data_IF_726107413352
#
_entry.id   IF_726107413352
#
_cell.length_a   1.000
_cell.length_b   1.000
_cell.length_c   1.000
_cell.angle_alpha   90.00
_cell.angle_beta   90.00
_cell.angle_gamma   90.00
#
_symmetry.space_group_name_H-M   'P 1'
#
loop_
_entity.id
_entity.type
_entity.pdbx_description
1 polymer ?
#
# COMPACT_ATOMS: atom_id res chain seq x y z
N UNK A 1 -17.09 -17.29 1.95
CA UNK A 1 -15.50 -16.09 1.04
C UNK A 1 -14.60 -16.94 2.20
N UNK A 2 -14.10 -17.95 1.34
CA UNK A 2 -12.69 -18.22 2.30
C UNK A 2 -11.81 -16.65 3.08
N UNK A 3 -11.32 -16.75 4.08
CA UNK A 3 -10.73 -15.52 4.70
C UNK A 3 -9.28 -15.40 4.20
N UNK A 4 -8.97 -14.95 3.53
CA UNK A 4 -7.30 -14.55 3.29
C UNK A 4 -6.92 -13.82 4.53
N UNK A 5 -5.50 -14.14 4.72
CA UNK A 5 -4.40 -13.94 5.76
C UNK A 5 -4.54 -12.36 5.16
N UNK A 6 -4.72 -11.35 6.03
CA UNK A 6 -3.76 -10.11 5.56
C UNK A 6 -2.49 -9.87 5.03
N UNK A 7 -2.06 -9.22 4.30
CA UNK A 7 -0.74 -8.98 3.35
C UNK A 7 0.22 -8.46 3.99
N UNK A 8 1.34 -8.82 3.65
CA UNK A 8 2.66 -7.95 4.12
C UNK A 8 3.24 -7.09 2.91
N UNK A 9 2.94 -6.25 3.13
CA UNK A 9 3.67 -5.25 1.68
C UNK A 9 5.13 -4.71 2.46
N UNK A 10 5.98 -4.30 1.38
CA UNK A 10 7.25 -3.64 1.85
C UNK A 10 6.79 -2.17 1.24
N UNK A 11 7.72 -1.29 1.98
CA UNK A 11 7.46 0.80 1.29
C UNK A 11 8.93 0.77 0.52
N UNK A 12 9.46 0.92 -0.55
CA UNK A 12 10.96 1.41 -0.85
C UNK A 12 10.76 3.27 -1.04
N UNK A 13 10.69 3.65 0.35
CA UNK A 13 11.06 4.91 -0.01
C UNK A 13 12.42 5.78 0.46
N UNK A 14 13.42 5.23 -0.38
CA UNK A 14 14.58 5.31 -0.62
C UNK A 14 14.57 6.61 -1.55
N UNK A 15 16.00 6.99 -1.59
CA UNK A 15 15.89 8.42 -2.13
C UNK A 15 16.83 7.89 -3.36
N UNK A 16 17.36 6.81 -3.82
CA UNK A 16 18.27 6.72 -4.47
C UNK A 16 17.87 5.05 -5.14
N UNK A 17 18.16 4.44 -6.57
CA UNK A 17 17.74 3.25 -7.02
C UNK A 17 18.64 2.17 -6.35
N UNK A 18 19.89 2.37 -5.73
CA UNK A 18 20.63 0.91 -5.59
C UNK A 18 19.89 0.59 -3.66
N UNK A 19 19.56 1.64 -3.15
CA UNK A 19 19.14 1.22 -1.86
C UNK A 19 17.52 0.94 -2.01
N UNK A 20 16.90 0.50 -2.46
CA UNK A 20 15.27 0.71 -3.63
C UNK A 20 15.68 -0.76 -3.79
N UNK A 21 16.30 -1.26 -4.61
CA UNK A 21 16.84 -2.69 -5.35
C UNK A 21 17.14 -3.62 -4.00
N UNK A 22 18.55 -2.70 -3.26
CA UNK A 22 19.05 -3.56 -2.39
C UNK A 22 17.83 -4.35 -0.79
N UNK A 23 16.81 -2.98 -1.06
CA UNK A 23 15.99 -3.90 0.25
C UNK A 23 14.84 -4.73 -0.45
N UNK A 24 14.77 -4.20 -1.87
CA UNK A 24 13.65 -5.45 -2.27
C UNK A 24 14.11 -6.88 -2.42
N UNK A 25 15.43 -7.04 -2.51
CA UNK A 25 15.91 -8.36 -3.11
C UNK A 25 16.15 -8.71 -1.73
N UNK A 26 16.47 -7.78 -0.25
CA UNK A 26 16.37 -8.33 1.09
C UNK A 26 15.32 -9.25 1.63
N UNK A 27 14.29 -8.59 1.03
CA UNK A 27 12.67 -8.99 1.77
C UNK A 27 11.94 -9.76 0.37
N UNK A 28 12.08 -9.55 -0.40
CA UNK A 28 10.97 -10.06 -1.35
C UNK A 28 10.45 -11.36 -1.33
N UNK A 29 11.15 -12.04 -1.06
CA UNK A 29 10.81 -13.56 -0.62
C UNK A 29 9.41 -13.98 0.17
N UNK A 30 9.81 -12.86 1.24
CA UNK A 30 8.79 -12.98 2.26
C UNK A 30 7.83 -12.06 2.24
N UNK A 31 7.90 -11.46 1.66
CA UNK A 31 6.60 -10.21 1.54
C UNK A 31 5.87 -10.84 0.25
N UNK A 32 4.33 -10.33 0.15
CA UNK A 32 3.69 -10.76 -0.74
C UNK A 32 3.03 -9.18 -1.46
N UNK A 33 3.52 -8.49 -0.90
CA UNK A 33 3.98 -7.12 -1.91
C UNK A 33 4.88 -6.40 -1.88
N UNK A 34 5.55 -5.62 -3.25
CA UNK A 34 6.71 -4.84 -3.17
C UNK A 34 6.15 -3.33 -3.77
N UNK A 35 6.15 -2.14 -2.94
CA UNK A 35 5.57 -0.99 -3.30
C UNK A 35 6.84 -0.01 -3.52
N UNK A 36 7.42 0.50 -5.23
CA UNK A 36 8.27 1.67 -5.42
C UNK A 36 7.32 2.94 -5.28
N UNK A 37 8.03 3.23 -3.64
CA UNK A 37 7.25 4.44 -3.04
C UNK A 37 7.70 5.60 -3.78
N UNK A 38 6.42 6.94 -3.17
CA UNK A 38 6.66 8.05 -3.70
C UNK A 38 8.19 8.71 -3.78
N UNK A 39 8.60 8.82 -2.89
CA UNK A 39 10.13 9.19 -2.75
C UNK A 39 11.07 8.50 -3.39
N UNK A 40 10.92 7.75 -3.72
CA UNK A 40 12.05 6.42 -4.48
C UNK A 40 11.45 7.14 -6.34
N UNK A 41 10.04 6.93 -6.23
CA UNK A 41 9.86 7.20 -7.98
C UNK A 41 10.07 8.40 -8.17
N UNK A 42 9.95 9.95 -7.54
CA UNK A 42 10.68 11.17 -8.01
C UNK A 42 11.64 11.35 -7.81
N UNK A 43 11.88 10.35 -7.08
CA UNK A 43 13.93 10.24 -7.32
C UNK A 43 14.49 9.55 -8.77
N UNK A 44 14.00 8.58 -9.11
CA UNK A 44 14.88 8.12 -9.87
C UNK A 44 13.79 7.14 -11.12
N UNK A 45 12.06 7.89 -11.43
CA UNK A 45 11.49 7.41 -12.22
C UNK A 45 10.70 6.42 -12.33
N UNK A 46 10.19 5.99 -13.20
CA UNK A 46 8.92 4.39 -13.15
C UNK A 46 10.22 3.21 -13.74
N UNK A 47 11.49 3.60 -14.49
CA UNK A 47 11.94 2.65 -14.47
C UNK A 47 12.26 1.14 -13.39
N UNK A 48 12.19 1.57 -12.22
CA UNK A 48 12.36 1.19 -10.96
C UNK A 48 10.90 0.11 -10.64
N UNK A 49 9.69 0.42 -11.47
CA UNK A 49 8.27 -0.66 -11.21
C UNK A 49 8.78 -1.81 -12.60
N UNK A 50 9.76 -1.32 -13.42
CA UNK A 50 10.25 -2.56 -14.02
C UNK A 50 11.23 -3.44 -13.65
N UNK A 51 12.27 -3.22 -13.44
CA UNK A 51 13.28 -3.90 -12.49
C UNK A 51 12.59 -4.49 -11.52
N UNK A 52 11.65 -3.81 -10.46
CA UNK A 52 11.22 -5.06 -9.59
C UNK A 52 9.84 -6.03 -9.80
N UNK A 53 9.51 -5.61 -10.99
CA UNK A 53 8.65 -6.51 -11.78
C UNK A 53 9.45 -7.88 -12.48
N UNK A 54 10.50 -7.14 -13.14
CA UNK A 54 11.92 -8.68 -13.57
C UNK A 54 12.24 -9.18 -12.44
N UNK A 55 12.53 -8.72 -11.64
CA UNK A 55 12.93 -9.74 -10.31
C UNK A 55 12.43 -10.18 -9.37
N UNK A 56 10.61 -9.81 -9.32
CA UNK A 56 9.59 -10.09 -8.86
C UNK A 56 8.19 -10.91 -9.67
N UNK A 57 8.49 -11.67 -10.89
CA UNK A 57 7.21 -11.82 -11.49
C UNK A 57 6.28 -12.36 -11.36
N UNK A 58 5.84 -12.78 -10.29
CA UNK A 58 4.96 -13.43 -9.10
C UNK A 58 4.64 -12.39 -8.47
N UNK A 59 4.57 -11.11 -7.62
CA UNK A 59 4.49 -10.51 -6.61
C UNK A 59 3.41 -8.99 -7.13
N UNK A 60 2.63 -8.93 -6.30
CA UNK A 60 1.85 -7.61 -6.60
C UNK A 60 3.35 -6.07 -6.36
N UNK A 61 3.03 -5.32 -6.94
CA UNK A 61 3.50 -4.44 -7.55
C UNK A 61 3.25 -3.37 -7.33
N UNK A 62 3.30 -1.71 -6.33
CA UNK A 62 2.63 -0.93 -6.76
C UNK A 62 3.62 0.18 -7.16
N UNK A 63 3.04 1.03 -8.09
CA UNK A 63 3.41 2.58 -7.93
C UNK A 63 2.85 3.74 -7.22
N UNK A 64 3.57 3.88 -6.08
CA UNK A 64 2.98 4.90 -5.29
C UNK A 64 3.21 6.20 -5.34
N UNK A 65 2.78 6.55 -6.49
CA UNK A 65 2.58 8.11 -7.77
C UNK A 65 1.69 9.05 -6.72
N UNK A 66 1.04 8.59 -5.64
CA UNK A 66 -0.13 9.83 -5.22
C UNK A 66 -0.59 10.66 -6.17
N UNK A 67 -0.81 10.63 -7.19
CA UNK A 67 -1.19 10.65 -8.76
C UNK A 67 -2.68 11.39 -8.69
N UNK A 68 -2.53 12.83 -8.27
CA UNK A 68 -3.61 14.15 -8.44
C UNK A 68 -4.08 14.80 -9.99
N UNK A 69 -3.49 13.90 -10.71
CA UNK A 69 -4.15 14.74 -11.38
C UNK A 69 -3.16 13.82 -12.91
N UNK A 70 -3.90 13.68 -14.41
CA UNK A 70 -3.31 12.97 -15.58
C UNK A 70 -2.95 11.62 -15.42
N UNK A 71 -4.79 11.11 -14.53
CA UNK A 71 -4.32 9.86 -14.01
C UNK A 71 -4.57 8.50 -15.23
N UNK A 72 -4.93 8.79 -16.14
CA UNK A 72 -4.85 8.06 -17.59
C UNK A 72 -3.15 7.81 -17.91
N UNK A 73 -2.77 8.85 -17.85
CA UNK A 73 -1.51 9.01 -18.70
C UNK A 73 -0.36 8.59 -17.24
N UNK A 74 -0.48 8.60 -15.75
CA UNK A 74 0.55 8.23 -14.76
C UNK A 74 0.08 6.91 -14.57
N UNK A 75 -1.40 6.39 -14.88
CA UNK A 75 -1.57 4.86 -14.57
C UNK A 75 -0.93 4.34 -15.74
N UNK A 76 -1.47 4.95 -17.23
CA UNK A 76 -0.56 3.91 -18.47
C UNK A 76 0.74 3.88 -18.14
N UNK A 77 1.65 4.73 -17.83
CA UNK A 77 2.80 4.73 -17.55
C UNK A 77 3.35 3.53 -16.66
N UNK A 78 2.80 3.63 -15.45
CA UNK A 78 3.42 2.46 -14.75
C UNK A 78 2.79 1.05 -14.87
N UNK A 79 1.86 1.25 -15.59
CA UNK A 79 1.41 -0.09 -15.70
C UNK A 79 1.95 -0.60 -16.65
N UNK A 80 2.33 -0.35 -17.80
CA UNK A 80 3.16 -0.65 -18.98
C UNK A 80 4.83 -1.05 -18.36
N UNK A 81 5.46 -0.58 -17.51
CA UNK A 81 6.63 -1.40 -16.51
C UNK A 81 5.85 -2.02 -15.95
N UNK A 82 4.63 -2.35 -15.49
CA UNK A 82 3.90 -3.82 -14.67
C UNK A 82 3.53 -3.73 -13.39
N UNK A 83 3.40 -2.38 -12.98
CA UNK A 83 2.82 -2.41 -11.61
C UNK A 83 1.08 -2.62 -11.68
N UNK A 84 0.30 -3.39 -10.59
CA UNK A 84 -0.60 -4.43 -10.63
C UNK A 84 -1.48 -2.99 -9.89
N UNK A 85 -1.16 -2.11 -8.83
CA UNK A 85 -1.40 -1.43 -8.27
C UNK A 85 -0.91 -0.06 -8.17
N UNK A 86 -1.58 0.95 -8.36
CA UNK A 86 -1.45 2.38 -8.12
C UNK A 86 -1.86 3.51 -7.55
N UNK A 87 -1.49 4.33 -6.51
CA UNK A 87 -2.01 5.18 -5.32
C UNK A 87 -2.49 6.78 -6.12
N UNK A 88 -3.78 6.59 -6.28
CA UNK A 88 -4.05 8.06 -6.65
C UNK A 88 -4.50 9.16 -4.84
N UNK A 89 -3.96 10.07 -4.43
CA UNK A 89 -4.05 10.90 -3.23
C UNK A 89 -6.08 11.05 -3.65
N UNK A 90 -6.42 11.12 -2.20
CA UNK A 90 -7.84 11.45 -1.67
C UNK A 90 -8.48 12.66 -2.56
N UNK A 91 -7.04 14.00 -2.81
CA UNK A 91 -7.98 14.92 -3.23
C UNK A 91 -7.86 15.28 -4.75
N UNK A 92 -7.81 14.10 -5.48
CA UNK A 92 -7.92 13.88 -7.17
C UNK A 92 -9.44 13.74 -7.37
N UNK A 93 -9.74 14.21 -8.48
CA UNK A 93 -10.84 14.42 -8.80
C UNK A 93 -11.27 12.75 -9.33
N UNK A 94 -12.97 12.38 -9.11
CA UNK A 94 -13.42 11.30 -9.62
C UNK A 94 -13.51 10.95 -11.08
N UNK A 95 -12.97 12.25 -11.79
CA UNK A 95 -12.88 11.60 -13.51
C UNK A 95 -11.20 11.82 -13.64
N UNK A 96 -10.35 12.35 -12.55
CA UNK A 96 -9.20 11.56 -12.66
C UNK A 96 -8.94 10.33 -12.51
N UNK A 97 -9.57 10.03 -10.99
CA UNK A 97 -9.34 8.65 -10.56
C UNK A 97 -10.39 7.38 -11.25
N UNK A 98 -11.23 7.91 -12.14
CA UNK A 98 -12.04 6.98 -13.37
C UNK A 98 -10.96 6.95 -14.05
N UNK A 99 -10.28 7.69 -14.34
CA UNK A 99 -9.02 7.82 -15.88
C UNK A 99 -8.02 7.14 -16.04
N UNK A 100 -7.75 7.19 -14.16
CA UNK A 100 -6.22 6.18 -13.84
C UNK A 100 -7.11 4.68 -13.78
N UNK A 101 -7.98 4.25 -13.10
CA UNK A 101 -8.70 2.77 -13.03
C UNK A 101 -8.80 2.28 -14.41
N UNK A 102 -9.51 3.15 -15.40
CA UNK A 102 -9.67 2.80 -16.77
C UNK A 102 -8.47 2.23 -17.48
N UNK A 103 -7.72 3.30 -17.31
CA UNK A 103 -5.80 2.89 -18.10
C UNK A 103 -5.19 1.45 -17.45
N UNK A 104 -5.35 1.56 -16.00
CA UNK A 104 -4.36 0.53 -15.69
C UNK A 104 -5.01 -1.03 -15.65
N UNK A 105 -6.26 -1.12 -15.68
CA UNK A 105 -7.28 -2.35 -15.96
C UNK A 105 -7.33 -2.75 -17.63
N UNK A 106 -6.98 -1.60 -18.51
CA UNK A 106 -6.38 -1.42 -19.94
C UNK A 106 -5.39 -2.53 -19.79
N UNK A 107 -3.93 -2.65 -19.56
CA UNK A 107 -2.91 -3.07 -19.55
C UNK A 107 -2.41 -4.23 -18.44
N UNK A 108 -3.39 -4.05 -17.36
CA UNK A 108 -3.08 -5.47 -16.07
C UNK A 108 -4.18 -6.36 -16.15
N UNK A 109 -4.90 -5.95 -16.51
CA UNK A 109 -6.70 -6.77 -16.52
C UNK A 109 -7.05 -6.85 -14.78
N UNK A 110 -7.93 -7.55 -14.42
CA UNK A 110 -7.88 -8.13 -13.18
C UNK A 110 -7.25 -7.70 -12.07
N UNK A 111 -5.85 -7.60 -12.54
CA UNK A 111 -4.72 -7.23 -11.18
C UNK A 111 -4.88 -5.99 -11.27
N UNK A 112 -5.31 -5.17 -11.99
CA UNK A 112 -4.95 -3.34 -12.50
C UNK A 112 -5.87 -3.04 -11.28
N UNK A 113 -5.67 -2.27 -10.33
CA UNK A 113 -6.41 -1.49 -9.23
C UNK A 113 -6.00 -0.04 -9.31
N UNK A 114 -6.61 0.97 -8.58
CA UNK A 114 -6.57 2.19 -7.85
C UNK A 114 -6.44 1.96 -6.40
N UNK A 115 -5.44 2.13 -5.26
CA UNK A 115 -5.68 2.69 -4.26
C UNK A 115 -6.07 3.99 -3.87
N UNK A 116 -6.71 4.29 -3.44
CA UNK A 116 -6.44 6.39 -2.61
C UNK A 116 -6.08 6.19 -1.32
N UNK A 117 -5.00 7.10 -1.66
CA UNK A 117 -3.70 7.49 -0.44
C UNK A 117 -5.09 8.42 0.52
N UNK A 118 -5.19 8.22 1.78
CA UNK A 118 -5.90 8.95 2.66
C UNK A 118 -5.13 10.30 3.74
N UNK A 119 -5.25 11.02 2.80
CA UNK A 119 -4.55 12.74 3.47
C UNK A 119 -5.18 13.61 3.82
N UNK A 120 -5.13 14.32 4.79
CA UNK A 120 -6.15 15.40 5.81
C UNK A 120 -7.21 15.28 5.86
N UNK A 121 -8.19 16.34 5.46
CA UNK A 121 -9.88 16.28 6.05
C UNK A 121 -10.58 15.45 5.14
N UNK A 122 -10.53 14.29 4.38
CA UNK A 122 -11.15 13.63 3.54
C UNK A 122 -12.39 13.40 4.35
N UNK A 123 -13.57 12.78 3.52
CA UNK A 123 -15.01 12.28 4.62
C UNK A 123 -15.37 11.14 4.16
N UNK A 124 -16.22 10.29 4.81
CA UNK A 124 -17.19 9.37 4.12
C UNK A 124 -17.92 9.23 3.07
N UNK A 125 -18.21 10.59 2.58
CA UNK A 125 -19.25 10.98 1.69
C UNK A 125 -18.39 10.65 0.21
N UNK A 126 -16.88 11.37 0.32
CA UNK A 126 -16.06 11.49 -0.19
C UNK A 126 -15.62 9.83 -0.81
N UNK A 127 -15.17 9.26 0.40
CA UNK A 127 -14.95 7.82 0.10
C UNK A 127 -16.25 6.81 -0.43
N UNK A 128 -17.44 7.06 -0.25
CA UNK A 128 -18.46 6.80 -0.96
C UNK A 128 -18.21 7.01 -2.49
N UNK A 129 -17.98 7.69 -2.35
CA UNK A 129 -17.99 8.28 -4.54
C UNK A 129 -16.38 7.34 -5.02
N UNK A 130 -15.91 7.01 -3.68
CA UNK A 130 -14.79 6.51 -4.91
C UNK A 130 -15.18 4.66 -4.76
N UNK A 131 -16.26 4.26 -3.59
CA UNK A 131 -16.53 3.00 -4.12
C UNK A 131 -17.69 3.05 -5.75
N UNK A 132 -18.68 4.20 -5.78
CA UNK A 132 -18.88 4.02 -7.03
C UNK A 132 -18.56 4.54 -8.10
N UNK A 133 -17.50 5.15 -8.12
CA UNK A 133 -16.21 4.86 -9.33
C UNK A 133 -15.65 3.86 -9.60
N UNK A 134 -16.06 2.32 -8.52
CA UNK A 134 -15.18 0.90 -8.79
C UNK A 134 -14.22 0.93 -8.05
N UNK A 135 -13.17 2.25 -7.07
CA UNK A 135 -12.43 1.84 -6.49
C UNK A 135 -12.64 1.18 -5.48
N UNK A 136 -12.16 0.49 -4.67
CA UNK A 136 -12.66 -0.23 -3.37
C UNK A 136 -11.44 -0.65 -2.54
N UNK A 137 -10.04 0.06 -2.74
CA UNK A 137 -8.85 -0.24 -1.87
C UNK A 137 -8.48 1.79 -1.40
N UNK A 138 -8.48 1.81 0.11
CA UNK A 138 -7.66 2.66 0.53
C UNK A 138 -6.49 2.57 1.44
N UNK A 139 -5.87 3.71 1.50
CA UNK A 139 -4.18 3.42 2.28
C UNK A 139 -4.66 4.43 4.02
N UNK A 140 -4.68 3.74 4.93
CA UNK A 140 -4.82 4.60 6.01
C UNK A 140 -3.39 4.61 6.80
N UNK A 141 -2.93 5.57 7.00
CA UNK A 141 -1.93 5.90 7.78
C UNK A 141 -2.27 6.36 9.10
N UNK A 142 -1.42 5.46 10.03
CA UNK A 142 -1.24 6.33 11.03
C UNK A 142 -0.58 7.93 11.29
N UNK A 143 -1.24 8.97 12.07
CA UNK A 143 -1.01 9.78 12.40
C UNK A 143 0.38 10.17 12.55
N UNK A 144 1.05 10.95 11.87
CA UNK A 144 2.23 11.14 11.92
C UNK A 144 2.52 12.21 12.92
N UNK A 145 1.75 12.94 13.64
CA UNK A 145 1.74 13.43 14.44
C UNK A 145 1.30 13.09 16.06
N UNK A 146 1.12 11.65 15.94
CA UNK A 146 0.43 11.26 17.19
C UNK A 146 1.87 9.88 17.10
N UNK A 147 2.50 9.53 15.92
CA UNK A 147 3.46 8.67 15.62
C UNK A 147 4.78 9.68 16.32
N UNK A 148 4.75 11.00 16.40
CA UNK A 148 5.97 11.57 16.44
C UNK A 148 5.95 12.19 18.26
N UNK A 149 4.53 12.07 18.87
CA UNK A 149 4.34 12.10 19.90
C UNK A 149 4.11 11.30 21.17
N UNK A 150 4.66 9.85 20.09
CA UNK A 150 4.89 8.43 20.99
C UNK A 150 3.56 7.81 20.50
N UNK A 151 2.72 7.93 20.92
CA UNK A 151 1.76 7.14 19.93
C UNK A 151 1.26 6.41 19.29
N UNK A 152 0.30 4.62 19.87
CA UNK A 152 0.10 3.76 19.45
C UNK A 152 -0.88 4.20 18.37
N UNK A 153 -1.17 3.00 17.76
CA UNK A 153 -2.88 2.92 16.91
C UNK A 153 -3.29 2.97 18.29
N UNK A 154 -4.60 4.06 18.01
CA UNK A 154 -5.61 4.38 19.29
C UNK A 154 -7.44 3.78 18.45
N UNK A 155 -8.23 4.24 19.65
CA UNK A 155 -9.40 3.55 19.05
C UNK A 155 -9.92 4.15 17.77
N UNK A 156 -9.91 5.85 18.11
CA UNK A 156 -9.97 6.70 16.82
C UNK A 156 -9.64 6.25 15.53
N UNK A 157 -7.98 5.75 15.44
CA UNK A 157 -7.89 5.68 14.19
C UNK A 157 -8.29 4.27 14.15
N UNK A 158 -8.18 3.01 14.85
CA UNK A 158 -8.96 1.75 14.45
C UNK A 158 -10.53 1.63 13.91
N UNK A 159 -11.63 2.72 15.13
CA UNK A 159 -12.70 3.33 14.46
C UNK A 159 -13.11 3.46 13.11
N UNK A 160 -11.91 4.65 12.59
CA UNK A 160 -11.91 4.88 10.94
C UNK A 160 -11.46 3.77 10.44
N UNK A 161 -11.03 2.85 10.16
CA UNK A 161 -10.58 1.26 9.48
C UNK A 161 -11.24 0.68 9.39
N UNK A 162 -12.24 0.24 10.86
CA UNK A 162 -13.08 -0.68 10.91
C UNK A 162 -14.72 -0.34 10.43
N UNK A 163 -14.64 1.29 9.92
CA UNK A 163 -16.03 2.37 9.29
C UNK A 163 -15.38 1.67 7.39
N UNK A 164 -14.21 2.37 7.37
CA UNK A 164 -13.95 1.54 5.78
C UNK A 164 -13.90 0.67 5.61
N UNK A 165 -14.22 -0.53 6.65
CA UNK A 165 -14.19 -1.55 5.86
C UNK A 165 -15.40 -1.94 5.87
N UNK A 166 -16.14 -1.65 7.16
CA UNK A 166 -17.67 -1.96 6.73
C UNK A 166 -18.63 -1.26 5.67
N UNK A 167 -17.50 -0.13 5.05
CA UNK A 167 -18.39 0.33 3.51
C UNK A 167 -17.90 -0.20 2.71
N UNK A 168 -17.40 -1.59 2.56
CA UNK A 168 -16.69 -2.46 1.28
C UNK A 168 -15.28 -2.32 1.10
N UNK A 169 -14.47 -1.66 1.72
CA UNK A 169 -13.03 -0.91 1.33
C UNK A 169 -12.03 -2.39 1.66
N UNK A 170 -11.26 -2.55 0.86
CA UNK A 170 -10.01 -3.44 1.64
C UNK A 170 -9.00 -2.15 2.11
N UNK A 171 -8.80 -2.31 3.31
CA UNK A 171 -8.07 -0.96 3.57
C UNK A 171 -6.74 -1.77 4.40
N UNK A 172 -5.89 -1.24 3.48
CA UNK A 172 -4.34 -1.01 3.59
C UNK A 172 -4.04 -0.64 5.35
N UNK A 173 -3.21 -0.70 5.76
CA UNK A 173 -2.60 0.18 7.10
C UNK A 173 -1.10 0.54 7.65
N UNK A 174 -0.68 1.28 7.49
CA UNK A 174 0.85 2.08 7.43
C UNK A 174 1.33 2.97 8.87
N UNK A 175 2.26 2.88 9.16
CA UNK A 175 2.92 3.87 10.21
C UNK A 175 2.83 3.30 11.59
N UNK A 176 3.99 3.05 12.13
CA UNK A 176 4.25 2.54 13.85
C UNK A 176 3.62 1.50 13.74
N UNK A 177 4.02 0.61 13.18
CA UNK A 177 3.87 -1.44 12.51
C UNK A 177 5.24 -2.00 13.00
N UNK A 178 5.10 -2.97 14.29
CA UNK A 178 5.97 -4.06 14.06
C UNK A 178 5.23 -5.10 14.55
N UNK A 179 6.20 -6.22 14.97
CA UNK A 179 5.05 -8.18 15.77
C UNK A 179 4.64 -7.49 16.11
N UNK A 180 5.12 -6.49 17.62
CA UNK A 180 4.43 -6.22 18.70
C UNK A 180 3.32 -5.46 18.72
N UNK A 181 2.44 -4.58 17.80
CA UNK A 181 1.55 -3.98 17.25
C UNK A 181 0.65 -3.94 16.50
N UNK A 182 0.93 -5.43 16.06
CA UNK A 182 -0.35 -6.35 15.06
C UNK A 182 -1.14 -6.84 16.01
N UNK A 183 -0.76 -6.72 17.35
CA UNK A 183 -2.34 -7.58 18.09
C UNK A 183 -3.11 -6.44 18.18
N UNK A 184 -2.84 -4.88 18.44
CA UNK A 184 -3.75 -3.87 18.34
C UNK A 184 -4.71 -4.01 17.24
N UNK A 185 -5.02 -4.88 16.29
CA UNK A 185 -5.64 -4.85 14.99
C UNK A 185 -6.52 -6.41 15.26
N UNK A 186 -6.10 -7.04 16.26
CA UNK A 186 -7.01 -8.19 16.20
C UNK A 186 -8.43 -8.45 16.40
N UNK A 187 -9.18 -8.74 15.33
CA UNK A 187 -10.69 -8.41 15.20
C UNK A 187 -10.92 -7.52 13.92
N UNK A 188 -9.81 -6.97 13.25
CA UNK A 188 -10.01 -5.99 12.09
C UNK A 188 -9.64 -6.61 11.38
N UNK A 189 -10.48 -6.87 10.15
CA UNK A 189 -10.46 -7.12 9.01
C UNK A 189 -9.50 -6.77 7.83
N UNK A 190 -8.07 -6.57 8.04
CA UNK A 190 -7.04 -5.61 7.55
C UNK A 190 -6.69 -6.09 6.27
N UNK A 191 -6.50 -5.88 5.41
CA UNK A 191 -6.61 -6.32 4.05
C UNK A 191 -4.92 -6.69 3.41
N UNK A 192 -4.06 -5.13 3.93
CA UNK A 192 -2.69 -5.39 3.96
C UNK A 192 -1.59 -4.35 5.32
N UNK A 193 -0.92 -5.15 5.93
CA UNK A 193 0.01 -3.81 6.78
C UNK A 193 1.56 -3.96 5.81
N UNK A 194 1.65 -2.02 5.78
CA UNK A 194 2.62 -1.61 4.95
C UNK A 194 3.43 -1.29 5.58
N UNK A 195 5.05 -2.35 5.85
CA UNK A 195 6.32 -1.99 6.59
C UNK A 195 7.06 -1.05 5.63
N UNK A 196 8.08 -0.66 6.31
CA UNK A 196 9.12 -0.53 5.95
C UNK A 196 10.45 -0.32 6.60
N UNK A 197 11.24 0.54 6.59
CA UNK A 197 12.16 0.66 7.50
C UNK A 197 12.44 -0.42 8.85
N UNK A 198 11.46 -0.02 9.44
CA UNK A 198 11.00 -0.90 10.30
C UNK A 198 11.59 -3.09 10.05
N UNK A 199 11.56 -3.22 8.97
CA UNK A 199 12.24 -4.64 8.59
C UNK A 199 12.70 -4.15 7.53
N UNK A 200 13.13 -3.74 6.60
CA UNK A 200 14.13 -3.30 5.92
C UNK A 200 15.41 -3.05 6.67
N UNK A 201 15.96 -2.31 7.13
CA UNK A 201 17.12 -1.79 8.09
C UNK A 201 17.28 -2.84 9.39
N UNK A 202 16.23 -3.83 9.67
CA UNK A 202 16.44 -4.22 10.45
C UNK A 202 17.87 -5.20 10.36
N UNK A 203 18.68 -6.13 11.46
CA UNK A 203 19.95 -6.45 11.13
C UNK A 203 19.51 -7.91 10.39
N UNK A 204 18.69 -8.66 10.52
CA UNK A 204 18.20 -9.51 9.32
C UNK A 204 16.87 -9.43 8.73
N UNK A 205 17.02 -8.87 7.57
CA UNK A 205 15.62 -8.41 6.89
C UNK A 205 14.71 -9.08 6.50
N UNK A 206 15.06 -10.41 6.01
CA UNK A 206 14.29 -11.47 5.72
C UNK A 206 13.77 -12.22 6.86
N UNK A 207 14.58 -12.42 7.99
CA UNK A 207 13.85 -12.71 9.27
C UNK A 207 12.83 -12.12 10.01
N UNK A 208 13.21 -10.74 9.79
CA UNK A 208 11.91 -9.78 10.08
C UNK A 208 10.67 -9.37 9.32
N UNK A 209 10.99 -9.70 8.39
CA UNK A 209 9.58 -9.51 7.43
C UNK A 209 9.18 -11.05 7.36
N UNK A 210 9.59 -12.29 7.88
CA UNK A 210 8.81 -13.67 8.46
C UNK A 210 8.16 -13.56 9.65
N UNK A 211 9.44 -12.55 10.63
CA UNK A 211 8.54 -12.76 12.18
C UNK A 211 7.74 -11.83 11.59
N UNK A 212 7.02 -10.94 10.80
CA UNK A 212 5.70 -10.11 10.55
C UNK A 212 4.98 -11.14 10.18
N UNK A 213 5.15 -11.57 9.18
CA UNK A 213 4.46 -12.72 8.58
C UNK A 213 3.84 -13.75 9.21
N UNK A 214 4.89 -14.38 10.21
CA UNK A 214 4.09 -15.19 11.57
C UNK A 214 3.27 -14.61 12.20
N UNK A 215 3.15 -13.54 12.90
CA UNK A 215 2.45 -12.90 13.99
C UNK A 215 0.78 -12.63 12.87
N UNK A 216 0.91 -12.51 12.04
CA UNK A 216 -0.11 -12.14 11.07
C UNK A 216 -0.48 -13.60 10.72
N UNK A 217 -0.05 -14.74 10.38
CA UNK A 217 -0.77 -16.14 10.69
C UNK A 217 -1.61 -16.76 12.34
N UNK A 218 -0.32 -15.78 12.98
CA UNK A 218 -0.79 -16.33 14.50
C UNK A 218 -2.30 -15.64 15.07
N UNK A 219 -2.31 -14.39 14.59
CA UNK A 219 -3.76 -13.86 15.26
C UNK A 219 -4.69 -13.80 14.14
N UNK A 220 -5.04 -14.00 12.53
CA UNK A 220 -5.61 -14.47 11.44
C UNK A 220 -5.86 -15.59 10.92
N UNK A 221 -4.95 -16.34 11.30
CA UNK A 221 -4.60 -17.86 10.68
C UNK A 221 -5.91 -18.84 11.13
#
# INVERSE_FOLDING_TARGET
MTKQLPNLQVALDHSDLKGAIAAAVSVGNEVDIIEAGTVCLLQVGSELVEVLRNLFPDKWIVADTKCADAGGTVAKNNAVRGADWMTCICCATIPTMKAARKAIEEVRGERGEIQVELYGDWTYEQAQQWLDAGISQVIYHQSRDALLAGETWGEKDLNKVKKLIDMGFRVSVTGGLSVDTLKLFAGVDVFTFIAGRGITEAADPAAAARDFKNEIKRIWG
#
